data_IF_185798141866
#
_entry.id   IF_185798141866
#
_cell.length_a   1.000
_cell.length_b   1.000
_cell.length_c   1.000
_cell.angle_alpha   90.00
_cell.angle_beta   90.00
_cell.angle_gamma   90.00
#
_symmetry.space_group_name_H-M   'P 1'
#
loop_
_entity.id
_entity.type
_entity.pdbx_description
1 polymer ?
#
# COMPACT_ATOMS: atom_id res chain seq x y z
N UNK A 1 -7.62 0.94 -44.08
CA UNK A 1 -6.48 0.67 -42.83
C UNK A 1 -7.09 1.35 -41.42
N UNK A 2 -7.73 -0.06 -40.84
CA UNK A 2 -8.08 0.75 -39.34
C UNK A 2 -7.48 1.08 -38.62
N UNK A 3 -7.59 2.25 -37.71
CA UNK A 3 -6.86 3.02 -36.90
C UNK A 3 -6.15 2.31 -36.06
N UNK A 4 -6.46 1.21 -35.68
CA UNK A 4 -5.80 -0.01 -34.84
C UNK A 4 -4.04 -0.35 -35.30
N UNK A 5 -4.58 -0.93 -36.97
CA UNK A 5 -3.62 -1.04 -37.69
C UNK A 5 -2.38 -0.26 -37.97
N UNK A 6 -2.71 1.16 -38.27
CA UNK A 6 -1.65 2.31 -38.51
C UNK A 6 -1.13 2.59 -36.61
N UNK A 7 -1.69 2.06 -35.83
CA UNK A 7 -0.62 2.28 -34.95
C UNK A 7 -0.07 1.28 -34.44
N UNK A 8 0.14 0.16 -34.92
CA UNK A 8 0.85 -1.11 -34.71
C UNK A 8 1.73 -0.76 -35.16
N UNK A 9 1.73 -0.59 -36.73
CA UNK A 9 3.02 -0.14 -37.54
C UNK A 9 4.05 0.73 -37.34
N UNK A 10 3.04 1.87 -36.87
CA UNK A 10 3.83 2.95 -36.21
C UNK A 10 4.87 2.65 -34.57
N UNK A 11 4.39 1.49 -33.85
CA UNK A 11 4.90 1.11 -32.55
C UNK A 11 6.57 0.00 -33.00
N UNK A 12 6.58 -0.09 -34.47
CA UNK A 12 7.22 -0.95 -35.05
C UNK A 12 8.05 -0.06 -35.25
N UNK A 13 8.38 0.61 -35.72
CA UNK A 13 9.02 1.81 -35.97
C UNK A 13 10.18 2.71 -34.93
N UNK A 14 9.72 2.33 -33.70
CA UNK A 14 10.99 2.82 -33.07
C UNK A 14 11.44 1.99 -32.13
N UNK A 15 12.36 2.69 -31.71
CA UNK A 15 14.00 1.90 -31.05
C UNK A 15 13.21 1.46 -29.47
N UNK A 16 13.78 0.11 -29.27
CA UNK A 16 13.34 -0.06 -27.85
C UNK A 16 13.59 1.16 -26.52
N UNK A 17 14.14 1.88 -26.67
CA UNK A 17 14.45 3.29 -25.84
C UNK A 17 13.32 3.62 -26.05
N UNK A 18 12.78 4.30 -27.26
CA UNK A 18 11.60 4.79 -27.56
C UNK A 18 9.97 4.55 -27.23
N UNK A 19 10.07 2.91 -27.32
CA UNK A 19 8.99 2.20 -27.02
C UNK A 19 9.09 1.80 -25.24
N UNK A 20 10.00 2.01 -24.60
CA UNK A 20 10.13 2.18 -23.06
C UNK A 20 9.66 3.87 -22.28
N UNK A 21 10.12 4.84 -23.08
CA UNK A 21 9.79 5.98 -22.95
C UNK A 21 8.18 6.25 -23.06
N UNK A 22 7.52 5.40 -24.34
CA UNK A 22 6.36 5.57 -24.43
C UNK A 22 5.19 4.84 -23.50
N UNK A 23 5.72 3.43 -22.58
CA UNK A 23 5.46 2.67 -21.94
C UNK A 23 4.93 3.61 -21.08
N UNK A 24 6.10 4.25 -20.71
CA UNK A 24 6.23 5.06 -19.54
C UNK A 24 4.79 6.33 -19.13
N UNK A 25 5.02 6.99 -20.74
CA UNK A 25 3.66 7.93 -20.92
C UNK A 25 2.59 7.28 -20.78
N UNK A 26 1.98 6.14 -21.51
CA UNK A 26 1.28 5.41 -21.49
C UNK A 26 0.60 5.23 -20.75
N UNK A 27 1.56 4.41 -19.20
CA UNK A 27 0.82 3.95 -18.02
C UNK A 27 0.59 5.11 -17.29
N UNK A 28 1.63 6.46 -17.08
CA UNK A 28 0.76 7.86 -16.73
C UNK A 28 -0.55 8.26 -16.98
N UNK A 29 -0.74 8.47 -18.60
CA UNK A 29 -1.81 8.50 -19.25
C UNK A 29 -3.37 7.45 -18.60
N UNK A 30 -3.31 6.34 -18.42
CA UNK A 30 -3.83 5.86 -18.04
C UNK A 30 -4.16 5.76 -16.41
N UNK A 31 -2.71 6.16 -15.81
CA UNK A 31 -3.29 6.18 -14.51
C UNK A 31 -3.69 7.42 -14.15
N UNK A 32 -3.99 8.52 -15.03
CA UNK A 32 -5.24 9.53 -14.73
C UNK A 32 -6.99 9.49 -15.27
N UNK A 33 -7.60 9.19 -14.59
CA UNK A 33 -8.93 8.12 -14.19
C UNK A 33 -9.64 9.98 -13.51
N UNK A 34 -10.27 10.67 -14.47
CA UNK A 34 -10.30 11.81 -13.93
C UNK A 34 -12.16 11.42 -13.32
N UNK A 35 -12.24 10.77 -12.27
CA UNK A 35 -13.50 11.29 -11.18
C UNK A 35 -13.42 11.13 -9.79
N UNK A 36 -13.78 11.99 -9.44
CA UNK A 36 -13.75 12.66 -8.03
C UNK A 36 -13.60 12.18 -6.87
N UNK A 37 -12.69 11.37 -6.01
CA UNK A 37 -12.66 11.69 -4.50
C UNK A 37 -11.57 12.17 -4.08
N UNK A 38 -11.80 12.71 -2.58
CA UNK A 38 -10.84 13.57 -2.21
C UNK A 38 -9.87 12.62 -1.36
N UNK A 39 -9.01 11.96 -2.01
CA UNK A 39 -7.45 11.33 -1.92
C UNK A 39 -6.77 12.21 -1.66
N UNK A 40 -7.05 13.08 -0.29
CA UNK A 40 -6.10 12.94 0.35
C UNK A 40 -4.81 12.17 0.76
N UNK A 41 -3.81 11.74 -0.59
CA UNK A 41 -2.62 11.11 -0.83
C UNK A 41 -1.58 11.43 -1.56
N UNK A 42 -1.15 12.59 -1.29
CA UNK A 42 0.09 13.86 -2.03
C UNK A 42 1.03 12.97 -1.36
N UNK A 43 2.05 11.89 -2.15
CA UNK A 43 3.21 12.68 -1.49
C UNK A 43 3.68 12.10 -0.70
N UNK A 44 3.54 11.27 0.39
CA UNK A 44 4.80 10.22 1.25
C UNK A 44 4.31 8.98 1.17
N UNK A 45 5.00 8.48 0.07
CA UNK A 45 4.98 7.33 -0.11
C UNK A 45 6.51 6.29 0.21
N UNK A 46 6.99 7.01 1.77
CA UNK A 46 8.10 6.74 1.65
C UNK A 46 7.85 5.71 3.00
N UNK A 47 7.33 6.33 4.44
CA UNK A 47 7.66 5.64 5.87
C UNK A 47 5.79 5.52 6.76
N UNK A 48 5.23 4.84 5.83
CA UNK A 48 3.64 4.91 6.23
C UNK A 48 3.75 4.09 7.98
N UNK A 49 5.06 3.85 8.59
CA UNK A 49 4.50 3.24 10.06
C UNK A 49 5.17 4.66 10.90
N UNK A 50 4.25 5.06 12.26
CA UNK A 50 4.45 6.01 12.59
C UNK A 50 4.43 5.79 14.38
N UNK A 51 4.80 6.36 15.50
CA UNK A 51 4.74 6.06 17.00
C UNK A 51 4.80 7.23 17.83
N UNK A 52 3.65 7.32 18.13
CA UNK A 52 3.39 8.70 18.40
C UNK A 52 2.68 8.51 20.16
N UNK A 53 3.71 9.19 20.94
CA UNK A 53 3.46 8.96 22.54
C UNK A 53 2.20 9.54 23.13
N UNK A 54 1.25 8.69 23.52
CA UNK A 54 -0.35 8.79 23.99
C UNK A 54 -1.56 8.39 22.80
N UNK A 55 -1.18 7.63 21.64
CA UNK A 55 -1.59 7.33 20.63
C UNK A 55 -1.32 5.91 20.01
N UNK A 56 -2.80 4.74 20.70
CA UNK A 56 -2.69 3.63 20.61
C UNK A 56 -1.32 2.96 21.26
N UNK A 57 -1.13 3.73 22.98
CA UNK A 57 -0.31 3.08 23.66
C UNK A 57 0.89 3.47 23.64
N UNK A 58 1.18 4.65 21.92
CA UNK A 58 2.49 4.68 21.91
C UNK A 58 2.95 3.87 20.97
N UNK A 59 2.35 2.61 20.60
CA UNK A 59 2.93 1.33 19.69
C UNK A 59 2.73 1.89 17.83
N UNK A 60 3.41 1.04 17.62
CA UNK A 60 3.55 1.72 15.99
C UNK A 60 2.44 1.39 15.17
N UNK A 61 2.25 2.14 14.34
CA UNK A 61 0.54 2.33 13.74
C UNK A 61 0.59 2.78 12.24
N UNK A 62 -0.26 2.24 11.22
CA UNK A 62 0.07 2.88 10.33
C UNK A 62 -0.43 4.50 10.30
N UNK A 63 0.15 5.65 9.67
CA UNK A 63 0.54 6.94 9.02
C UNK A 63 -1.69 7.86 9.05
N UNK A 64 -1.43 8.66 9.56
CA UNK A 64 -3.05 8.86 9.39
C UNK A 64 -4.04 7.82 9.70
N UNK A 65 -4.12 6.88 9.95
CA UNK A 65 -4.96 5.78 11.25
C UNK A 65 -4.60 5.49 12.35
N UNK A 66 -5.88 5.07 13.09
CA UNK A 66 -5.61 4.21 14.16
C UNK A 66 -5.64 3.13 14.20
N UNK A 67 -4.79 1.95 13.30
CA UNK A 67 -4.97 0.95 13.21
C UNK A 67 -3.09 0.44 13.84
N UNK A 68 -2.96 -0.03 14.52
CA UNK A 68 -1.77 -0.45 15.57
C UNK A 68 -1.38 -1.78 14.06
N UNK A 69 0.00 -1.57 14.13
CA UNK A 69 0.93 -3.24 13.41
C UNK A 69 0.56 -4.21 13.96
N UNK A 70 0.63 -4.28 15.65
CA UNK A 70 -0.10 -5.51 16.03
C UNK A 70 -1.26 -6.29 15.94
N UNK A 71 -1.98 -5.08 15.61
CA UNK A 71 -3.52 -5.97 15.36
C UNK A 71 -3.30 -6.15 14.09
N UNK A 72 -2.66 -6.32 12.83
CA UNK A 72 -2.83 -6.47 11.67
C UNK A 72 -1.91 -8.29 12.01
N UNK A 73 -0.85 -8.24 12.40
CA UNK A 73 -0.03 -9.22 12.66
C UNK A 73 -0.98 -10.21 13.78
N UNK A 74 -1.91 -9.97 14.52
CA UNK A 74 -3.02 -10.73 15.13
C UNK A 74 -3.96 -11.39 14.51
N UNK A 75 -4.37 -10.62 13.68
CA UNK A 75 -5.30 -11.29 12.25
C UNK A 75 -4.11 -11.93 11.90
N UNK A 76 -3.38 -11.76 10.77
CA UNK A 76 -2.67 -13.01 10.30
C UNK A 76 -2.42 -14.01 11.30
N UNK A 77 -1.93 -13.81 12.28
CA UNK A 77 -1.70 -15.58 13.53
C UNK A 77 -3.14 -16.06 13.82
N UNK A 78 -4.09 -15.53 13.40
CA UNK A 78 -5.48 -16.07 13.36
C UNK A 78 -6.02 -16.56 12.13
N UNK A 79 -5.31 -16.42 11.23
CA UNK A 79 -5.80 -17.17 10.11
C UNK A 79 -6.59 -16.19 9.36
N UNK A 80 -6.29 -14.66 9.50
CA UNK A 80 -6.75 -13.90 8.76
C UNK A 80 -6.12 -13.82 7.15
N UNK A 81 -6.59 -13.72 6.10
CA UNK A 81 -5.77 -13.36 4.53
C UNK A 81 -5.69 -12.32 4.66
N UNK A 82 -4.91 -11.41 3.15
CA UNK A 82 -4.42 -10.33 3.52
C UNK A 82 -6.02 -9.28 2.95
N UNK A 83 -6.62 -10.36 2.18
CA UNK A 83 -7.89 -9.53 1.33
C UNK A 83 -9.24 -9.41 2.40
N UNK A 84 -9.15 -10.35 3.44
CA UNK A 84 -10.08 -10.17 4.41
C UNK A 84 -9.84 -9.22 5.32
N UNK A 85 -8.47 -8.97 5.82
CA UNK A 85 -7.68 -7.50 6.08
C UNK A 85 -7.74 -6.45 5.90
N UNK A 86 -7.94 -6.53 4.43
CA UNK A 86 -8.19 -5.13 3.53
C UNK A 86 -9.42 -4.91 3.80
N UNK A 87 -10.52 -5.86 3.34
CA UNK A 87 -12.14 -6.05 3.61
C UNK A 87 -12.40 -5.11 5.02
N UNK A 88 -11.49 -5.66 5.68
CA UNK A 88 -12.38 -5.02 7.23
C UNK A 88 -11.63 -3.34 7.56
N UNK A 89 -10.89 -3.40 6.95
CA UNK A 89 -10.37 -2.00 7.02
C UNK A 89 -10.46 -0.88 5.94
N UNK A 90 -11.90 -0.28 5.93
CA UNK A 90 -11.93 0.53 4.40
C UNK A 90 -11.01 1.61 4.41
N UNK A 91 -10.15 2.01 3.43
CA UNK A 91 -9.20 3.04 3.74
C UNK A 91 -7.82 2.17 3.96
N UNK A 92 -7.19 0.85 4.17
CA UNK A 92 -6.36 0.89 4.35
C UNK A 92 -5.90 0.05 2.99
N UNK A 93 -4.87 0.62 2.07
CA UNK A 93 -4.18 0.37 0.79
C UNK A 93 -3.24 -1.36 1.48
N UNK A 94 -2.95 -1.84 0.20
CA UNK A 94 -2.31 -3.01 -0.42
C UNK A 94 -0.75 -2.12 0.21
N UNK A 95 -0.31 -1.50 -0.42
CA UNK A 95 1.09 -0.76 0.35
C UNK A 95 1.07 -0.49 1.36
N UNK A 96 -0.01 0.08 2.32
CA UNK A 96 -0.21 0.09 3.83
C UNK A 96 0.69 -0.88 4.34
N UNK A 97 -0.42 -1.92 3.46
CA UNK A 97 -0.23 -3.70 4.62
C UNK A 97 0.89 -4.19 4.36
N UNK A 98 1.78 -4.22 3.24
CA UNK A 98 3.13 -4.74 2.97
C UNK A 98 4.07 -4.02 3.91
N UNK A 99 4.28 -2.32 3.75
CA UNK A 99 4.77 -1.88 4.94
C UNK A 99 4.65 -2.11 6.79
N UNK A 100 3.47 -2.72 6.83
CA UNK A 100 3.16 -3.00 8.11
C UNK A 100 4.15 -4.55 8.15
N UNK A 101 3.91 -4.95 6.87
CA UNK A 101 4.81 -6.79 7.12
C UNK A 101 6.57 -6.29 7.09
N UNK A 102 6.63 -5.64 6.54
CA UNK A 102 8.43 -5.18 6.51
C UNK A 102 8.68 -4.87 8.17
N UNK A 103 7.83 -3.83 8.63
CA UNK A 103 7.59 -3.56 10.07
C UNK A 103 7.92 -4.78 11.05
N UNK A 104 7.24 -5.90 10.91
CA UNK A 104 6.53 -6.80 11.59
C UNK A 104 7.88 -7.58 11.72
N UNK A 105 8.49 -8.19 10.54
CA UNK A 105 9.54 -8.47 10.28
C UNK A 105 10.90 -7.80 10.91
N UNK A 106 10.74 -7.03 10.77
CA UNK A 106 12.34 -5.84 11.45
C UNK A 106 12.11 -5.98 12.96
N UNK A 107 10.48 -5.71 13.55
CA UNK A 107 10.55 -5.60 14.79
C UNK A 107 9.22 -6.41 15.66
N UNK A 108 9.92 -8.23 15.53
CA UNK A 108 8.99 -9.02 16.02
C UNK A 108 8.84 -9.06 17.01
N UNK A 109 9.94 -8.88 17.84
CA UNK A 109 9.51 -9.11 19.78
C UNK A 109 9.08 -7.67 20.29
N UNK A 110 9.30 -6.60 19.40
CA UNK A 110 8.39 -5.68 19.59
C UNK A 110 6.73 -5.53 19.65
N UNK A 111 6.33 -6.62 18.53
CA UNK A 111 4.93 -6.86 17.93
C UNK A 111 4.59 -7.38 18.87
N UNK A 112 5.35 -8.82 18.99
CA UNK A 112 4.75 -10.18 20.21
C UNK A 112 4.57 -9.51 21.20
N UNK A 113 5.23 -8.68 21.73
CA UNK A 113 4.91 -7.98 23.15
C UNK A 113 3.72 -7.14 23.53
N UNK A 114 3.52 -6.33 22.22
CA UNK A 114 2.02 -5.47 22.01
C UNK A 114 1.43 -6.75 22.08
N UNK A 115 1.29 -7.46 21.66
CA UNK A 115 0.19 -8.46 21.27
C UNK A 115 0.11 -9.29 22.74
N UNK A 116 1.13 -9.98 23.23
CA UNK A 116 0.49 -10.33 24.50
C UNK A 116 0.55 -9.25 25.15
N UNK A 117 0.59 -8.03 25.60
CA UNK A 117 -0.19 -7.32 26.27
C UNK A 117 -1.28 -6.79 26.15
N UNK A 118 -1.62 -7.02 25.05
CA UNK A 118 -3.13 -6.54 24.38
C UNK A 118 -4.01 -7.95 25.15
N UNK A 119 -3.39 -8.93 25.02
CA UNK A 119 -4.51 -10.05 24.81
C UNK A 119 -4.68 -10.84 26.52
N UNK A 120 -3.32 -10.34 27.49
CA UNK A 120 -3.26 -10.33 28.81
C UNK A 120 -3.84 -8.96 29.99
N UNK A 121 -4.75 -8.21 29.17
CA UNK A 121 -5.42 -6.82 29.69
C UNK A 121 -6.87 -7.16 30.28
#
# INVERSE_FOLDING_TARGET
>A
MTKLQQVIEQLGELSPTELEALLIVVQDQLARTPHDVPHRHSEQEGRSIVKTPGVCGGDARLAHTRIPVWSLERLRQLGASEQAILGSFPGLSAADLAQAWAYVDQHRSEIEQAIEAQEGA
#
